data_IF_193726984379
#
_entry.id   IF_193726984379
#
_cell.length_a   1.000
_cell.length_b   1.000
_cell.length_c   1.000
_cell.angle_alpha   90.00
_cell.angle_beta   90.00
_cell.angle_gamma   90.00
#
_symmetry.space_group_name_H-M   'P 1'
#
loop_
_entity.id
_entity.type
_entity.pdbx_description
1 polymer ?
#
# COMPACT_ATOMS: atom_id res chain seq x y z
N UNK A 1 -21.12 1.10 15.65
CA UNK A 1 -20.38 2.20 15.49
C UNK A 1 -19.94 2.94 14.13
N UNK A 2 -20.71 3.40 13.42
CA UNK A 2 -20.70 4.08 11.51
C UNK A 2 -19.14 4.98 12.01
N UNK A 3 -19.21 5.62 13.36
CA UNK A 3 -18.69 7.06 13.96
C UNK A 3 -17.12 6.03 13.31
N UNK A 4 -16.37 5.06 14.28
CA UNK A 4 -15.47 4.88 14.38
C UNK A 4 -15.28 4.09 12.76
N UNK A 5 -15.76 3.45 12.30
CA UNK A 5 -15.26 2.74 10.78
C UNK A 5 -14.63 4.53 9.71
N UNK A 6 -15.37 4.98 10.11
CA UNK A 6 -15.48 6.30 9.57
C UNK A 6 -13.94 7.09 9.79
N UNK A 7 -13.41 7.40 11.42
CA UNK A 7 -12.39 7.73 12.02
C UNK A 7 -11.14 7.16 11.44
N UNK A 8 -11.65 5.23 11.40
CA UNK A 8 -10.23 4.94 11.00
C UNK A 8 -9.88 4.68 9.20
N UNK A 9 -11.02 5.03 8.28
CA UNK A 9 -10.82 5.21 7.52
C UNK A 9 -10.46 6.62 6.52
N UNK A 10 -10.67 7.56 7.42
CA UNK A 10 -9.90 9.13 7.22
C UNK A 10 -8.81 9.23 7.68
N UNK A 11 -8.26 8.48 8.75
CA UNK A 11 -7.31 8.20 9.22
C UNK A 11 -6.21 7.84 8.95
N UNK A 12 -6.17 6.39 8.30
CA UNK A 12 -5.40 5.73 7.46
C UNK A 12 -5.33 5.77 5.85
N UNK A 13 -6.47 6.56 5.24
CA UNK A 13 -6.99 7.08 4.07
C UNK A 13 -6.00 8.52 3.85
N UNK A 14 -6.01 8.99 4.74
CA UNK A 14 -4.77 10.49 4.33
C UNK A 14 -4.01 10.31 4.93
N UNK A 15 -3.33 9.31 5.78
CA UNK A 15 -2.10 8.88 5.79
C UNK A 15 -1.16 7.93 4.58
N UNK A 16 -2.10 7.38 3.90
CA UNK A 16 -1.45 6.55 2.77
C UNK A 16 -1.57 7.97 1.99
N UNK A 17 -2.27 8.67 1.93
CA UNK A 17 -2.36 9.73 0.83
C UNK A 17 -1.14 10.90 0.66
N UNK A 18 -0.77 11.06 2.29
CA UNK A 18 0.22 11.93 2.57
C UNK A 18 1.68 10.87 2.03
N UNK A 19 1.77 9.95 1.78
CA UNK A 19 3.11 9.32 1.69
C UNK A 19 3.27 9.39 -0.01
N UNK A 20 2.23 9.25 -0.43
CA UNK A 20 1.97 9.90 -1.83
C UNK A 20 2.70 11.41 -2.40
N UNK A 21 1.51 12.27 -1.77
CA UNK A 21 1.82 13.16 -1.58
C UNK A 21 3.30 13.68 -1.37
N UNK A 22 3.81 13.37 -0.05
CA UNK A 22 5.18 13.36 -0.59
C UNK A 22 6.36 12.87 -1.39
N UNK A 23 5.86 11.55 -1.81
CA UNK A 23 6.57 11.38 -3.25
C UNK A 23 6.47 12.28 -4.24
N UNK A 24 5.70 12.99 -4.50
CA UNK A 24 5.88 14.01 -5.69
C UNK A 24 6.41 15.58 -5.30
N UNK A 25 5.55 15.83 -4.23
CA UNK A 25 6.38 17.40 -3.89
C UNK A 25 7.34 17.56 -2.86
N UNK A 26 7.40 16.71 -2.11
CA UNK A 26 8.68 16.96 -0.88
C UNK A 26 9.52 16.29 -0.82
N UNK A 27 11.01 15.82 -0.24
CA UNK A 27 12.09 15.62 -0.50
C UNK A 27 12.71 16.08 -2.00
N UNK A 28 13.38 14.58 -1.96
CA UNK A 28 13.92 14.28 -3.73
C UNK A 28 12.83 14.29 -4.62
N UNK A 29 11.43 14.20 -4.42
CA UNK A 29 10.32 14.29 -5.46
C UNK A 29 10.56 12.99 -6.53
N UNK A 30 9.79 12.70 -7.52
CA UNK A 30 9.65 11.95 -8.09
C UNK A 30 11.11 11.49 -8.15
N UNK A 31 11.97 12.30 -8.76
CA UNK A 31 13.42 11.71 -9.26
C UNK A 31 14.06 11.14 -8.14
N UNK A 32 14.03 11.58 -6.71
CA UNK A 32 14.37 11.14 -5.38
C UNK A 32 13.87 9.94 -5.38
N UNK A 33 12.63 9.32 -5.28
CA UNK A 33 12.02 8.13 -5.18
C UNK A 33 12.28 7.20 -6.05
N UNK A 34 12.62 7.62 -7.81
CA UNK A 34 12.96 7.04 -8.50
C UNK A 34 14.23 6.35 -8.47
N UNK A 35 15.36 7.20 -8.07
CA UNK A 35 16.40 6.56 -7.75
C UNK A 35 16.57 5.87 -6.64
N UNK A 36 15.98 5.95 -5.62
CA UNK A 36 15.51 4.75 -4.99
C UNK A 36 15.31 3.33 -5.27
N UNK A 37 13.57 3.33 -5.81
CA UNK A 37 13.29 2.44 -6.93
C UNK A 37 14.15 1.51 -7.38
N UNK A 38 15.21 2.71 -8.46
CA UNK A 38 16.71 1.85 -9.34
C UNK A 38 17.28 0.93 -8.25
N UNK A 39 18.48 1.88 -7.12
CA UNK A 39 18.60 1.16 -5.78
C UNK A 39 18.50 0.37 -5.53
N UNK A 40 17.34 -0.20 -5.15
CA UNK A 40 16.43 -1.31 -4.89
C UNK A 40 16.46 -2.39 -5.89
N UNK A 41 16.41 -2.25 -7.11
CA UNK A 41 16.76 -3.53 -8.61
C UNK A 41 14.89 -3.47 -8.91
N UNK A 42 14.43 -2.11 -8.44
CA UNK A 42 13.00 -2.56 -9.46
C UNK A 42 12.86 -2.11 -10.85
N UNK A 43 12.60 -2.86 -11.87
CA UNK A 43 12.79 -2.76 -13.24
C UNK A 43 11.73 -2.56 -13.88
N UNK A 44 11.54 -1.72 -15.20
CA UNK A 44 12.31 -1.29 -16.05
C UNK A 44 13.37 -0.35 -15.31
N UNK A 45 12.60 0.70 -14.74
CA UNK A 45 13.23 1.85 -14.29
C UNK A 45 12.06 2.47 -12.93
N UNK A 46 12.83 3.01 -12.24
CA UNK A 46 12.34 3.58 -10.84
C UNK A 46 11.39 4.69 -10.70
N UNK A 47 11.50 5.81 -11.80
CA UNK A 47 10.42 6.19 -12.85
C UNK A 47 9.07 6.12 -12.39
N UNK A 48 8.87 4.76 -13.36
CA UNK A 48 7.42 4.14 -13.23
C UNK A 48 6.82 3.58 -12.06
N UNK A 49 7.61 2.98 -11.13
CA UNK A 49 7.54 2.83 -9.69
C UNK A 49 7.15 3.78 -8.96
N UNK A 50 8.08 5.00 -8.98
CA UNK A 50 7.36 6.20 -8.10
C UNK A 50 6.87 6.42 -8.76
N UNK A 51 6.24 6.62 -9.45
CA UNK A 51 4.59 7.15 -9.93
C UNK A 51 3.98 6.55 -9.72
N UNK A 52 3.66 5.12 -10.06
CA UNK A 52 2.80 4.04 -9.89
C UNK A 52 2.10 3.99 -8.26
N UNK A 53 4.05 4.11 -7.39
CA UNK A 53 3.40 3.72 -6.30
C UNK A 53 2.88 5.49 -5.83
N UNK A 54 3.20 6.37 -5.77
CA UNK A 54 2.78 7.55 -5.91
C UNK A 54 0.84 7.75 -5.77
N UNK A 55 0.69 7.63 -7.57
CA UNK A 55 -0.78 7.85 -7.64
C UNK A 55 -1.71 6.58 -6.81
N UNK A 56 -1.18 5.14 -6.55
CA UNK A 56 -1.62 4.12 -5.72
C UNK A 56 -2.06 4.54 -4.38
N UNK A 57 -0.86 5.61 -3.90
CA UNK A 57 -1.16 5.88 -2.63
C UNK A 57 -2.05 6.72 -2.34
N UNK A 58 -1.91 7.81 -3.40
CA UNK A 58 -2.94 8.83 -3.05
C UNK A 58 -4.21 8.58 -3.80
N UNK A 59 -4.28 7.97 -4.71
CA UNK A 59 -5.53 7.44 -5.23
C UNK A 59 -6.46 6.29 -4.35
N UNK A 60 -5.85 4.82 -3.60
CA UNK A 60 -5.93 4.38 -2.70
C UNK A 60 -6.31 5.00 -1.28
N UNK A 61 -5.66 5.72 -0.62
CA UNK A 61 -5.78 6.64 0.16
C UNK A 61 -6.99 6.85 0.21
N UNK A 62 -7.47 8.31 -0.85
CA UNK A 62 -8.44 8.79 -1.02
C UNK A 62 -9.38 8.21 -1.40
N UNK A 63 -9.96 7.14 -2.03
CA UNK A 63 -10.87 6.32 -2.09
C UNK A 63 -11.34 5.62 -0.46
N UNK A 64 -10.37 5.33 -0.11
CA UNK A 64 -10.58 4.85 1.04
C UNK A 64 -11.46 5.65 2.27
N UNK A 65 -10.82 7.06 2.48
CA UNK A 65 -10.87 7.48 3.28
C UNK A 65 -12.43 7.87 3.15
N UNK A 66 -13.06 8.84 2.13
CA UNK A 66 -14.30 8.84 1.41
C UNK A 66 -15.17 7.79 1.56
N UNK A 67 -14.68 6.29 1.84
CA UNK A 67 -15.37 4.90 1.56
C UNK A 67 -15.90 4.70 -0.02
N UNK A 68 -15.07 4.90 -1.17
CA UNK A 68 -15.22 4.73 -2.09
C UNK A 68 -14.62 3.61 -2.78
N UNK A 69 -15.66 2.41 -3.17
CA UNK A 69 -15.13 0.72 -3.94
C UNK A 69 -14.18 0.58 -2.77
N UNK A 70 -14.50 0.65 -1.51
CA UNK A 70 -13.57 0.23 -0.04
C UNK A 70 -12.64 -0.73 -0.34
N UNK A 71 -13.38 -1.83 -1.07
CA UNK A 71 -12.70 -3.45 -0.99
C UNK A 71 -11.49 -3.03 -1.92
N UNK A 72 -11.75 -2.66 -2.76
CA UNK A 72 -10.90 -1.96 -4.15
C UNK A 72 -9.49 -1.25 -3.57
N UNK A 73 -9.88 -0.62 -2.76
CA UNK A 73 -9.11 0.57 -2.08
C UNK A 73 -8.22 -0.10 -1.11
N UNK A 74 -8.62 -1.15 -0.17
CA UNK A 74 -7.96 -1.94 0.87
C UNK A 74 -6.95 -2.46 -0.13
N UNK A 75 -7.52 -3.39 -1.34
CA UNK A 75 -6.46 -4.08 -2.34
C UNK A 75 -5.02 -2.99 -2.39
N UNK A 76 -5.35 -1.63 -2.81
CA UNK A 76 -4.10 -0.64 -3.15
C UNK A 76 -3.12 -0.73 -1.63
N UNK A 77 -4.26 -0.64 -0.77
CA UNK A 77 -3.52 -0.63 0.53
C UNK A 77 -2.70 -1.80 0.95
N UNK A 78 -3.18 -3.19 0.81
CA UNK A 78 -2.19 -4.61 0.59
C UNK A 78 -1.01 -4.97 -0.42
N UNK A 79 -1.36 -4.69 -1.66
CA UNK A 79 -0.36 -4.41 -2.64
C UNK A 79 1.11 -3.51 -2.10
N UNK A 80 0.74 -2.42 -1.79
CA UNK A 80 1.80 -1.57 -1.66
C UNK A 80 2.19 -1.95 -0.26
N UNK A 81 1.72 -2.66 0.46
CA UNK A 81 2.53 -3.02 1.68
C UNK A 81 3.04 -4.38 1.14
N UNK A 82 2.60 -5.05 0.73
CA UNK A 82 3.09 -6.49 0.30
C UNK A 82 4.31 -6.06 -0.61
N UNK A 83 4.72 -5.41 -1.26
CA UNK A 83 5.75 -4.32 -2.11
C UNK A 83 6.76 -3.97 -0.83
N UNK A 84 6.48 -2.98 -0.18
CA UNK A 84 7.32 -2.23 0.78
C UNK A 84 7.54 -3.02 1.54
N UNK A 85 7.13 -4.18 2.12
CA UNK A 85 7.30 -5.09 3.06
C UNK A 85 8.43 -6.03 2.66
N UNK A 86 7.94 -6.49 1.56
CA UNK A 86 9.37 -7.51 1.18
C UNK A 86 10.54 -6.94 0.25
N UNK A 87 10.21 -5.73 -0.40
CA UNK A 87 11.63 -5.23 -0.77
C UNK A 87 12.50 -4.25 0.03
N UNK A 88 11.81 -3.49 1.53
CA UNK A 88 12.60 -2.54 2.32
C UNK A 88 12.59 -3.10 3.56
N UNK A 89 11.62 -4.22 4.08
CA UNK A 89 11.46 -4.34 5.66
C UNK A 89 12.20 -5.48 6.16
N UNK A 90 11.77 -6.41 5.32
CA UNK A 90 12.15 -8.03 5.20
C UNK A 90 13.45 -8.32 6.10
N UNK A 91 14.08 -7.76 5.59
CA UNK A 91 15.57 -8.06 6.22
C UNK A 91 15.14 -7.66 7.72
N UNK A 92 15.08 -6.45 7.73
CA UNK A 92 14.89 -5.65 9.33
C UNK A 92 14.58 -6.41 10.49
N UNK A 93 13.64 -8.16 9.97
CA UNK A 93 12.77 -8.63 11.22
C UNK A 93 11.56 -8.09 11.43
N UNK A 94 10.48 -8.20 12.29
CA UNK A 94 8.97 -7.74 12.46
C UNK A 94 8.71 -6.62 12.81
N UNK A 95 9.71 -6.34 13.88
CA UNK A 95 9.84 -4.75 14.97
C UNK A 95 9.76 -3.37 14.22
N UNK A 96 8.73 -2.61 14.28
CA UNK A 96 8.96 -1.48 13.81
C UNK A 96 10.32 -0.66 13.92
N UNK A 97 10.69 -0.72 15.68
CA UNK A 97 11.67 -0.10 16.58
C UNK A 97 12.99 -0.53 15.59
N UNK A 98 13.30 -1.61 14.64
CA UNK A 98 14.19 -1.81 13.96
C UNK A 98 13.69 -1.87 12.21
N UNK A 99 13.12 -1.22 12.24
CA UNK A 99 12.64 -0.20 10.98
C UNK A 99 11.44 -2.19 9.80
N UNK A 100 11.68 -2.76 10.79
CA UNK A 100 10.74 -3.78 9.77
C UNK A 100 9.21 -4.02 9.75
N UNK A 101 8.92 -5.08 9.14
CA UNK A 101 7.33 -4.96 8.49
C UNK A 101 6.56 -4.76 9.00
N UNK A 102 6.43 -4.68 10.76
CA UNK A 102 5.33 -4.82 11.81
C UNK A 102 3.76 -3.93 11.06
N UNK A 103 4.47 -2.76 10.84
CA UNK A 103 3.90 -2.05 10.06
C UNK A 103 3.17 -1.47 9.24
N UNK A 104 3.57 -2.56 8.03
CA UNK A 104 2.96 -2.59 6.73
C UNK A 104 1.83 -3.86 7.06
N UNK A 105 2.43 -4.71 7.86
CA UNK A 105 1.36 -5.58 8.58
C UNK A 105 0.12 -5.05 8.62
N UNK A 106 0.08 -3.99 9.90
CA UNK A 106 -1.50 -3.37 10.25
C UNK A 106 -1.94 -2.51 9.04
N UNK A 107 -1.23 -2.21 7.98
CA UNK A 107 -2.24 -0.79 6.96
C UNK A 107 -2.35 -2.13 5.88
N UNK A 108 -1.77 -3.31 6.01
CA UNK A 108 -2.29 -4.76 5.19
C UNK A 108 -3.85 -4.81 5.61
N UNK A 109 -3.72 -5.42 7.03
CA UNK A 109 -4.45 -6.24 7.64
C UNK A 109 -6.04 -5.12 7.73
N UNK A 110 -5.20 -3.78 8.56
CA UNK A 110 -6.56 -2.97 9.15
C UNK A 110 -8.17 -2.64 7.91
N UNK A 111 -7.31 -2.05 7.12
CA UNK A 111 -8.05 -1.86 5.81
C UNK A 111 -8.79 -3.35 4.62
N UNK A 112 -8.63 -4.10 5.00
CA UNK A 112 -8.96 -5.90 4.61
C UNK A 112 -10.40 -5.80 5.64
N UNK A 113 -10.07 -5.30 7.04
CA UNK A 113 -10.95 -5.71 7.99
C UNK A 113 -12.06 -4.77 8.23
N UNK A 114 -11.75 -3.27 7.30
CA UNK A 114 -13.07 -2.19 7.54
C UNK A 114 -13.58 -2.98 5.78
N UNK A 115 -12.85 -3.01 4.92
CA UNK A 115 -14.05 -3.52 3.97
C UNK A 115 -14.67 -4.54 4.08
N UNK A 116 -14.47 -6.12 4.58
CA UNK A 116 -14.99 -6.95 5.46
C UNK A 116 -16.19 -6.39 6.17
N UNK A 117 -16.06 -5.46 7.13
CA UNK A 117 -16.99 -4.53 7.76
C UNK A 117 -18.18 -4.38 7.21
N UNK A 118 -17.75 -3.55 5.79
CA UNK A 118 -18.22 -2.62 4.95
C UNK A 118 -18.13 -1.41 5.46
N UNK A 119 -18.09 0.05 4.99
CA UNK A 119 -17.82 1.24 4.52
C UNK A 119 -19.04 2.30 5.70
N UNK A 120 -20.11 1.35 5.96
CA UNK A 120 -20.94 2.40 7.13
C UNK A 120 -21.42 3.06 6.30
N UNK A 121 -22.52 4.11 7.04
CA UNK A 121 -23.78 5.07 6.83
C UNK A 121 -23.02 6.34 6.48
N UNK A 122 -21.63 6.26 7.18
CA UNK A 122 -20.53 7.57 6.29
C UNK A 122 -19.89 7.23 5.17
N UNK A 123 -19.91 6.97 4.00
CA UNK A 123 -19.12 6.73 3.19
C UNK A 123 -20.21 6.56 1.60
N UNK A 124 -19.46 6.76 0.96
CA UNK A 124 -19.87 6.81 -0.85
C UNK A 124 -19.95 6.01 -1.31
N UNK A 125 -19.94 4.36 -0.77
CA UNK A 125 -20.62 2.94 -0.92
C UNK A 125 -22.11 3.01 -0.71
N UNK A 126 -22.53 3.67 0.37
CA UNK A 126 -23.19 3.91 1.67
C UNK A 126 -24.41 4.61 0.64
N UNK A 127 -24.11 5.81 0.12
CA UNK A 127 -24.69 7.02 -0.57
C UNK A 127 -25.29 6.26 -1.75
N UNK A 128 -24.27 5.02 -2.35
CA UNK A 128 -24.20 5.11 -3.87
C UNK A 128 -24.89 3.33 -4.28
N UNK A 129 -25.48 3.21 -2.89
CA UNK A 129 -26.11 1.51 -2.30
C UNK A 129 -25.28 0.77 -3.33
N UNK A 130 -23.50 0.84 -2.79
CA UNK A 130 -22.54 0.14 -3.42
C UNK A 130 -22.52 -0.86 -1.42
N UNK A 131 -23.14 -2.46 -2.10
CA UNK A 131 -22.60 -3.23 -0.85
C UNK A 131 -21.82 -4.57 -1.34
N UNK A 132 -21.13 -4.69 -0.42
CA UNK A 132 -20.00 -6.25 -0.91
C UNK A 132 -20.33 -7.14 0.09
N UNK A 133 -20.80 -8.54 -0.26
CA UNK A 133 -20.72 -9.49 0.97
C UNK A 133 -18.98 -9.38 1.28
N UNK A 134 -19.12 -9.88 2.76
CA UNK A 134 -17.87 -9.89 3.41
C UNK A 134 -16.54 -10.40 2.87
N UNK A 135 -16.94 -12.03 2.11
CA UNK A 135 -15.92 -13.19 1.53
C UNK A 135 -15.68 -12.09 0.04
N UNK A 136 -16.42 -11.65 -0.60
CA UNK A 136 -16.26 -11.01 -1.58
C UNK A 136 -14.97 -9.86 -1.73
N UNK A 137 -15.58 -9.14 -0.38
CA UNK A 137 -14.74 -7.85 -0.23
C UNK A 137 -13.71 -8.07 0.36
N UNK A 138 -13.05 -9.32 1.25
CA UNK A 138 -12.04 -10.25 1.68
C UNK A 138 -11.04 -10.19 0.13
N UNK A 139 -12.19 -11.00 -0.63
CA UNK A 139 -11.19 -11.70 -1.77
C UNK A 139 -10.55 -10.63 -2.63
N UNK A 140 -11.31 -9.47 -3.13
CA UNK A 140 -11.51 -8.17 -3.65
C UNK A 140 -10.06 -7.02 -2.82
N UNK A 141 -9.79 -7.38 -1.60
CA UNK A 141 -8.76 -6.40 -0.88
C UNK A 141 -8.00 -7.35 -0.56
N UNK A 142 -8.01 -8.50 0.03
CA UNK A 142 -6.63 -8.99 0.46
C UNK A 142 -5.99 -10.14 -0.61
N UNK A 143 -6.97 -10.57 -1.14
CA UNK A 143 -6.38 -11.94 -2.55
C UNK A 143 -6.08 -11.12 -3.77
N UNK A 144 -6.96 -10.22 -4.00
CA UNK A 144 -6.21 -9.38 -5.23
C UNK A 144 -5.29 -8.07 -4.54
N UNK A 145 -5.10 -7.64 -3.83
CA UNK A 145 -3.72 -7.07 -3.15
C UNK A 145 -2.41 -7.95 -3.42
N UNK A 146 -2.47 -8.63 -2.59
CA UNK A 146 -1.56 -9.96 -2.36
C UNK A 146 -0.53 -10.51 -4.06
N UNK A 147 -1.93 -10.46 -4.64
CA UNK A 147 -1.78 -11.09 -6.12
C UNK A 147 -1.13 -10.21 -7.22
N UNK A 148 -1.38 -8.83 -6.80
CA UNK A 148 -0.85 -7.80 -7.64
C UNK A 148 0.35 -7.24 -6.80
N UNK A 149 0.51 -7.32 -5.78
CA UNK A 149 2.05 -6.90 -5.28
C UNK A 149 3.03 -7.71 -5.50
N UNK A 150 2.71 -9.53 -4.76
CA UNK A 150 3.66 -10.55 -5.60
C UNK A 150 4.01 -10.45 -6.92
N UNK A 151 2.71 -10.15 -8.03
CA UNK A 151 3.16 -9.92 -9.36
C UNK A 151 3.92 -9.42 -9.71
N UNK A 152 3.30 -7.66 -9.23
CA UNK A 152 4.84 -6.66 -9.79
C UNK A 152 6.11 -6.91 -8.94
N UNK A 153 6.07 -7.97 -7.91
CA UNK A 153 7.73 -8.52 -7.56
C UNK A 153 8.17 -9.53 -8.38
N UNK A 154 7.19 -10.15 -8.44
CA UNK A 154 8.02 -11.14 -9.92
C UNK A 154 8.20 -10.71 -11.00
N UNK A 155 7.49 -9.86 -11.38
CA UNK A 155 7.93 -9.09 -12.67
C UNK A 155 8.83 -8.15 -12.50
N UNK A 156 9.22 -7.71 -11.91
CA UNK A 156 9.71 -5.75 -11.89
C UNK A 156 10.88 -6.24 -10.91
N UNK A 157 10.82 -7.14 -9.58
CA UNK A 157 12.12 -6.96 -8.46
C UNK A 157 13.31 -7.67 -8.82
N UNK A 158 14.34 -7.34 -9.12
CA UNK A 158 15.21 -7.97 -9.28
C UNK A 158 16.70 -6.95 -7.88
N UNK A 159 17.17 -7.84 -7.76
CA UNK A 159 17.69 -7.59 -6.21
C UNK A 159 19.45 -7.13 -6.80
N UNK A 160 19.98 -6.18 -6.22
CA UNK A 160 21.56 -6.07 -6.24
C UNK A 160 22.00 -6.93 -6.36
N UNK A 161 22.91 -7.62 -6.73
CA UNK A 161 23.85 -8.46 -6.65
C UNK A 161 24.36 -8.43 -4.73
N UNK A 162 24.55 -9.16 -3.96
CA UNK A 162 25.55 -8.23 -2.77
C UNK A 162 27.11 -8.10 -3.15
N UNK A 163 27.26 -7.04 -2.63
CA UNK A 163 28.92 -6.33 -2.75
C UNK A 163 29.75 -7.69 -2.66
N UNK A 164 30.75 -7.68 -3.40
CA UNK A 164 31.70 -8.66 -3.11
C UNK A 164 32.10 -8.41 -1.96
N UNK A 165 32.71 -9.50 -0.54
CA UNK A 165 33.33 -9.11 0.17
C UNK A 165 35.00 -8.54 -0.31
N UNK A 166 35.83 -7.15 0.25
CA UNK A 166 36.92 -7.20 0.13
C UNK A 166 37.80 -8.51 0.71
N UNK A 167 38.64 -8.99 -0.53
CA UNK A 167 39.52 -9.87 -0.17
C UNK A 167 40.82 -10.05 0.99
N UNK A 168 40.42 -10.39 1.32
CA UNK A 168 41.31 -10.32 2.89
C UNK A 168 42.94 -10.55 2.75
#
# INVERSE_FOLDING_TARGET
>A
MPQGVLLIRVVLGLTLAAHGYQKIFKGGRIKGTAGWFDSMGMKPNGRIHAWAAALTEIGAGLLFAVGLLTPLAAAGFVGLMVVAAWTSHRENGFFIVKNGWEYNLVLAVVPVGIAMIGPRKYSLDHALDLSFDPWVAFALSAVLGVVAGVGLLMACYRPPAPAAEPAT
#
